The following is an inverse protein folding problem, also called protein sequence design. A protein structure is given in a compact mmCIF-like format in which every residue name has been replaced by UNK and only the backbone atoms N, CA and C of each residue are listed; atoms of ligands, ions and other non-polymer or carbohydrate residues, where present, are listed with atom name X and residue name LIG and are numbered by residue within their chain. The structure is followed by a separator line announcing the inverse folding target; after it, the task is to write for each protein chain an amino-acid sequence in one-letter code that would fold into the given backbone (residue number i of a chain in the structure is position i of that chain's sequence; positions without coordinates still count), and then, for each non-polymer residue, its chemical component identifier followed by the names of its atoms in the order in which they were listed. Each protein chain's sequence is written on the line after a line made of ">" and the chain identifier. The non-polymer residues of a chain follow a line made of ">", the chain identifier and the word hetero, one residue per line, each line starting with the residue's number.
data_IF_047646366115
#
_entry.id   IF_047646366115
#
_cell.length_a   1.000
_cell.length_b   1.000
_cell.length_c   1.000
_cell.angle_alpha   90.00
_cell.angle_beta   90.00
_cell.angle_gamma   90.00
#
_symmetry.space_group_name_H-M   'P 1'
#
loop_
_entity.id
_entity.type
_entity.pdbx_description
1 polymer ?
#
# COMPACT_ATOMS: atom_id res chain seq x y z
N UNK A 1 -10.60 16.44 -24.41
CA UNK A 1 -10.63 18.02 -23.53
C UNK A 1 -11.46 18.67 -24.51
N UNK A 2 -12.12 19.18 -23.15
CA UNK A 2 -13.79 19.60 -23.69
C UNK A 2 -13.31 21.52 -24.10
N UNK A 3 -13.02 21.79 -25.24
CA UNK A 3 -12.93 22.83 -25.54
C UNK A 3 -13.53 23.60 -26.00
N UNK A 4 -14.44 24.99 -25.35
CA UNK A 4 -15.48 26.10 -26.00
C UNK A 4 -14.75 26.61 -26.88
N UNK A 5 -14.91 26.07 -28.79
CA UNK A 5 -14.20 26.70 -29.70
C UNK A 5 -14.41 26.22 -30.68
N UNK A 6 -13.37 26.25 -31.79
CA UNK A 6 -13.07 25.43 -33.02
C UNK A 6 -12.69 23.90 -33.13
N UNK A 7 -12.83 23.19 -33.93
CA UNK A 7 -11.96 21.69 -33.88
C UNK A 7 -10.78 21.63 -33.80
N UNK A 8 -9.80 23.11 -34.54
CA UNK A 8 -8.12 22.90 -34.29
C UNK A 8 -7.83 23.99 -33.20
N UNK A 9 -8.35 24.82 -32.79
CA UNK A 9 -7.46 25.77 -32.14
C UNK A 9 -8.65 26.24 -30.98
N UNK A 10 -8.59 25.68 -29.87
CA UNK A 10 -9.36 26.10 -28.48
C UNK A 10 -9.18 27.62 -27.72
N UNK A 11 -10.17 28.42 -28.12
CA UNK A 11 -10.38 30.06 -27.85
C UNK A 11 -10.06 30.23 -26.35
N UNK A 12 -10.97 29.06 -25.37
CA UNK A 12 -11.33 29.03 -24.21
C UNK A 12 -11.27 27.57 -23.46
N UNK A 13 -10.33 26.92 -22.48
CA UNK A 13 -9.94 26.11 -21.95
C UNK A 13 -11.31 26.22 -20.97
N UNK A 14 -11.73 24.71 -20.28
CA UNK A 14 -12.77 24.92 -19.35
C UNK A 14 -11.90 24.84 -17.77
N UNK A 15 -12.52 25.17 -16.74
CA UNK A 15 -11.93 25.15 -15.24
C UNK A 15 -10.73 24.21 -15.10
N UNK A 16 -9.43 24.58 -14.77
CA UNK A 16 -8.49 23.00 -14.41
C UNK A 16 -7.88 22.98 -15.49
N UNK A 17 -7.55 23.38 -16.49
CA UNK A 17 -7.00 23.45 -17.93
C UNK A 17 -6.39 24.62 -18.13
N UNK A 18 -4.89 25.16 -18.36
CA UNK A 18 -4.26 25.84 -18.87
C UNK A 18 -3.62 25.74 -20.59
N UNK A 19 -4.12 26.64 -21.37
CA UNK A 19 -3.97 27.49 -22.89
C UNK A 19 -2.16 27.40 -22.91
N UNK A 20 -1.98 25.71 -23.76
CA UNK A 20 -0.57 26.14 -24.10
C UNK A 20 -0.48 25.45 -25.33
N UNK A 21 0.06 26.50 -26.24
CA UNK A 21 0.48 26.17 -27.22
C UNK A 21 -0.89 26.03 -28.34
N UNK A 22 -1.89 26.68 -28.11
CA UNK A 22 -3.22 26.61 -28.65
C UNK A 22 -4.06 25.23 -28.04
N UNK A 23 -3.41 24.72 -27.09
CA UNK A 23 -4.36 23.39 -26.50
C UNK A 23 -4.30 23.45 -25.23
N UNK A 24 -5.52 23.20 -24.66
CA UNK A 24 -5.82 22.91 -23.21
C UNK A 24 -5.57 21.78 -22.72
N UNK A 25 -4.39 22.16 -21.94
CA UNK A 25 -3.92 21.02 -21.14
C UNK A 25 -3.77 21.11 -19.75
N UNK A 26 -4.12 19.79 -18.75
CA UNK A 26 -4.76 20.14 -17.58
C UNK A 26 -3.34 20.37 -16.71
N UNK A 27 -4.04 21.30 -15.58
CA UNK A 27 -3.04 22.59 -14.53
C UNK A 27 -2.19 21.22 -13.64
N UNK A 28 -3.22 20.55 -13.75
CA UNK A 28 -2.53 19.25 -12.76
C UNK A 28 -1.23 18.11 -13.02
N UNK A 29 -0.86 18.47 -14.31
CA UNK A 29 -0.23 17.64 -15.21
C UNK A 29 1.23 17.41 -14.28
N UNK A 30 1.71 18.19 -13.90
CA UNK A 30 3.21 17.82 -13.34
C UNK A 30 3.53 17.30 -12.13
N UNK A 31 1.78 17.70 -11.49
CA UNK A 31 1.61 16.30 -9.74
C UNK A 31 1.67 15.38 -10.61
N UNK A 32 0.73 14.73 -10.94
CA UNK A 32 0.50 13.47 -11.91
C UNK A 32 1.99 12.91 -12.29
N UNK A 33 2.93 13.42 -13.07
CA UNK A 33 4.15 13.18 -13.07
C UNK A 33 5.03 13.01 -12.28
N UNK A 34 4.65 13.72 -11.07
CA UNK A 34 5.38 13.55 -9.85
C UNK A 34 4.88 12.24 -9.25
N UNK A 35 3.94 12.31 -8.73
CA UNK A 35 3.10 10.83 -8.17
C UNK A 35 3.58 9.25 -9.15
N UNK A 36 3.44 9.78 -10.86
CA UNK A 36 4.02 8.71 -11.24
C UNK A 36 5.58 8.28 -10.98
N UNK A 37 6.34 9.34 -11.24
CA UNK A 37 8.17 9.12 -11.16
C UNK A 37 7.91 8.55 -9.30
N UNK A 38 7.52 8.98 -8.42
CA UNK A 38 7.69 8.16 -7.03
C UNK A 38 7.12 6.83 -7.24
N UNK A 39 6.12 6.33 -7.98
CA UNK A 39 5.30 5.08 -7.69
C UNK A 39 6.58 4.52 -8.68
N UNK A 40 6.98 4.85 -9.94
CA UNK A 40 8.06 4.15 -10.47
C UNK A 40 9.47 4.10 -9.86
N UNK A 41 9.96 4.77 -8.92
CA UNK A 41 11.05 4.76 -8.11
C UNK A 41 11.13 3.96 -7.19
N UNK A 42 9.44 3.75 -6.79
CA UNK A 42 9.42 2.83 -5.79
C UNK A 42 9.59 1.51 -6.09
N UNK A 43 8.51 1.22 -7.21
CA UNK A 43 8.11 -0.20 -7.70
C UNK A 43 9.59 -0.83 -8.47
N UNK A 44 10.50 0.13 -9.18
CA UNK A 44 11.82 -0.12 -9.96
C UNK A 44 12.86 -1.21 -9.04
N UNK A 45 13.47 -0.62 -7.64
CA UNK A 45 14.28 -1.64 -6.70
C UNK A 45 13.41 -2.75 -6.26
N UNK A 46 12.12 -3.04 -6.50
CA UNK A 46 11.23 -4.47 -6.02
C UNK A 46 11.49 -5.40 -6.72
N UNK A 47 11.05 -4.95 -8.17
CA UNK A 47 11.16 -6.21 -9.38
C UNK A 47 12.99 -6.02 -9.72
N UNK A 48 13.85 -5.21 -9.56
CA UNK A 48 15.29 -5.43 -9.73
C UNK A 48 15.48 -6.29 -8.59
N UNK A 49 15.34 -6.39 -7.30
CA UNK A 49 15.95 -7.19 -5.66
C UNK A 49 14.75 -8.43 -6.51
N UNK A 50 13.52 -8.71 -6.98
CA UNK A 50 12.58 -10.00 -7.27
C UNK A 50 13.51 -10.92 -8.54
N UNK A 51 13.97 -10.40 -9.57
CA UNK A 51 14.90 -10.66 -10.42
C UNK A 51 16.12 -11.23 -10.08
N UNK A 52 16.62 -10.20 -9.38
CA UNK A 52 17.88 -11.15 -8.49
C UNK A 52 17.86 -12.28 -7.49
N UNK A 53 16.76 -12.53 -6.98
CA UNK A 53 16.34 -13.14 -6.10
C UNK A 53 16.43 -14.32 -7.09
N UNK A 54 15.41 -14.06 -7.89
CA UNK A 54 15.27 -15.51 -8.97
C UNK A 54 16.78 -16.22 -9.57
N UNK A 55 17.18 -15.28 -9.84
CA UNK A 55 18.70 -15.72 -10.66
C UNK A 55 19.42 -16.02 -10.11
N UNK A 56 19.43 -15.97 -8.48
CA UNK A 56 20.68 -16.69 -7.13
C UNK A 56 20.51 -18.09 -7.16
N UNK A 57 21.52 -18.63 -7.80
CA UNK A 57 21.73 -19.94 -7.41
C UNK A 57 21.94 -20.60 -6.04
N UNK A 58 21.45 -21.40 -5.93
CA UNK A 58 21.11 -21.77 -4.61
C UNK A 58 22.46 -22.44 -3.80
N UNK A 59 23.62 -21.94 -3.08
CA UNK A 59 24.97 -22.26 -2.86
C UNK A 59 24.92 -23.48 -1.89
N UNK A 60 23.43 -23.11 -0.81
CA UNK A 60 23.77 -24.24 0.20
C UNK A 60 22.24 -24.55 0.50
N UNK A 61 21.83 -26.00 0.11
CA UNK A 61 20.09 -26.63 -0.09
C UNK A 61 19.98 -27.03 1.15
N UNK A 62 20.81 -27.51 1.86
CA UNK A 62 20.90 -27.61 3.32
C UNK A 62 20.69 -26.41 4.66
N UNK A 63 21.16 -25.03 4.18
CA UNK A 63 20.60 -24.17 4.83
C UNK A 63 19.59 -23.21 4.22
N UNK A 64 18.89 -23.46 3.09
CA UNK A 64 17.79 -23.33 2.50
C UNK A 64 16.72 -23.96 3.20
N UNK A 65 16.89 -25.29 3.07
CA UNK A 65 15.97 -26.34 4.33
C UNK A 65 15.07 -25.96 5.08
N UNK A 66 15.97 -25.68 6.12
CA UNK A 66 16.37 -25.39 7.55
C UNK A 66 15.70 -23.87 7.67
N UNK A 67 16.09 -23.14 6.85
CA UNK A 67 15.69 -21.45 6.62
C UNK A 67 14.11 -21.47 6.20
N UNK A 68 13.87 -22.34 5.33
CA UNK A 68 12.34 -22.53 5.12
C UNK A 68 11.74 -22.95 5.77
N UNK A 69 11.94 -24.26 6.78
CA UNK A 69 11.54 -25.18 7.71
C UNK A 69 11.47 -23.89 9.03
N UNK A 70 12.29 -23.30 9.56
CA UNK A 70 12.36 -22.04 10.65
C UNK A 70 11.25 -20.42 10.33
N UNK A 71 11.18 -20.47 8.80
CA UNK A 71 9.99 -19.41 8.46
C UNK A 71 8.75 -19.71 8.61
N UNK A 72 8.35 -21.34 8.00
CA UNK A 72 7.20 -21.86 8.41
C UNK A 72 6.98 -21.70 9.74
N UNK A 73 7.76 -22.12 11.37
CA UNK A 73 7.51 -22.21 12.46
C UNK A 73 7.33 -20.92 12.93
N UNK A 74 8.14 -20.02 12.51
CA UNK A 74 7.81 -18.34 13.18
C UNK A 74 6.57 -17.69 12.71
N UNK A 75 5.70 -18.58 11.59
CA UNK A 75 4.45 -18.21 11.79
C UNK A 75 3.35 -18.16 12.38
N UNK A 76 2.77 -17.25 13.20
CA UNK A 76 1.35 -17.21 13.87
C UNK A 76 0.68 -18.24 13.82
N UNK A 77 0.65 -19.21 15.01
CA UNK A 77 -0.01 -20.64 14.44
C UNK A 77 -1.14 -20.61 15.30
N UNK A 78 -2.07 -21.38 15.59
CA UNK A 78 -3.24 -21.76 16.71
C UNK A 78 -2.89 -23.25 16.91
N UNK A 79 -2.35 -23.12 18.23
CA UNK A 79 -1.62 -24.38 18.96
C UNK A 79 -2.73 -25.54 18.81
N UNK A 80 -4.13 -24.33 19.80
CA UNK A 80 -5.13 -25.68 20.55
C UNK A 80 -5.93 -26.51 19.16
N UNK A 81 -5.33 -26.30 18.20
CA UNK A 81 -6.58 -26.73 17.01
C UNK A 81 -5.16 -27.60 15.67
N UNK A 82 -4.20 -27.63 16.45
CA UNK A 82 -3.43 -28.81 15.50
C UNK A 82 -2.23 -27.72 14.58
N UNK A 83 -1.88 -26.20 15.14
CA UNK A 83 -0.97 -25.74 14.29
C UNK A 83 -1.26 -25.34 12.80
N UNK A 84 -2.63 -24.88 12.77
CA UNK A 84 -3.36 -24.22 11.56
C UNK A 84 -3.21 -22.45 11.64
N UNK A 85 -3.13 -22.06 10.51
CA UNK A 85 -2.96 -20.79 10.15
C UNK A 85 -4.28 -19.90 10.82
N UNK A 86 -4.45 -18.93 11.26
CA UNK A 86 -5.00 -18.05 11.52
C UNK A 86 -6.13 -17.58 10.61
N UNK A 87 -7.03 -17.67 10.62
CA UNK A 87 -7.85 -16.93 9.36
C UNK A 87 -7.72 -16.03 8.97
N UNK A 88 -7.41 -15.43 7.67
CA UNK A 88 -7.06 -13.96 7.62
C UNK A 88 -8.48 -12.93 7.88
N UNK A 89 -9.69 -13.39 8.16
CA UNK A 89 -10.63 -12.57 8.25
C UNK A 89 -10.84 -12.55 10.16
N UNK A 90 -9.76 -12.96 10.90
CA UNK A 90 -9.63 -12.70 12.03
C UNK A 90 -9.17 -11.04 12.55
N UNK A 91 -10.29 -10.54 13.51
CA UNK A 91 -10.95 -9.90 14.30
C UNK A 91 -9.24 -9.36 15.60
N UNK A 92 -7.97 -8.46 15.22
CA UNK A 92 -6.94 -8.70 16.16
C UNK A 92 -7.47 -7.50 17.23
N UNK A 93 -8.78 -7.09 16.86
CA UNK A 93 -8.90 -5.86 18.26
C UNK A 93 -9.68 -6.44 19.05
N UNK A 94 -10.89 -7.31 18.75
CA UNK A 94 -11.59 -7.80 19.21
C UNK A 94 -11.67 -9.13 20.43
N UNK A 95 -10.65 -10.19 19.48
CA UNK A 95 -10.33 -11.55 19.98
C UNK A 95 -8.95 -11.19 20.45
N UNK A 96 -9.11 -12.23 21.48
CA UNK A 96 -7.65 -12.67 22.38
C UNK A 96 -7.57 -14.16 21.87
N UNK A 97 -6.29 -13.74 21.16
CA UNK A 97 -5.64 -14.29 19.87
C UNK A 97 -3.94 -14.93 20.49
N UNK A 98 -3.78 -16.32 20.54
CA UNK A 98 -2.04 -16.82 21.26
C UNK A 98 -1.54 -15.66 19.44
N UNK A 99 -1.75 -15.13 18.76
CA UNK A 99 -1.30 -14.73 17.54
C UNK A 99 -0.38 -13.38 17.90
N UNK A 100 -0.74 -13.06 18.90
CA UNK A 100 -0.28 -11.56 19.02
C UNK A 100 -0.10 -10.79 20.68
N UNK A 101 -0.55 -11.81 21.46
CA UNK A 101 -0.74 -11.48 23.09
C UNK A 101 -1.45 -10.27 23.35
N UNK A 102 -1.38 -9.60 24.48
CA UNK A 102 -2.37 -8.26 24.87
C UNK A 102 -1.58 -7.34 24.20
N UNK A 103 -0.38 -7.42 23.85
CA UNK A 103 0.54 -5.73 23.23
C UNK A 103 -0.28 -5.69 21.99
N UNK A 104 -0.45 -6.64 20.97
CA UNK A 104 -0.86 -6.13 19.83
C UNK A 104 -2.53 -6.20 19.74
N UNK A 105 -3.19 -6.85 20.84
CA UNK A 105 -4.60 -6.28 21.10
C UNK A 105 -5.02 -4.63 21.27
N UNK A 106 -3.78 -4.64 22.46
CA UNK A 106 -3.82 -3.27 23.24
C UNK A 106 -3.77 -2.31 21.50
N UNK A 107 -2.59 -2.21 21.00
CA UNK A 107 -2.11 -1.61 19.74
C UNK A 107 -2.95 -1.48 18.61
N UNK A 108 -4.08 -2.37 18.39
CA UNK A 108 -5.12 -2.51 17.12
C UNK A 108 -6.18 -1.83 18.49
N UNK A 109 -6.45 -1.59 19.30
CA UNK A 109 -7.46 -0.74 20.09
C UNK A 109 -7.07 0.38 19.74
N UNK A 110 -6.19 0.73 20.38
CA UNK A 110 -5.73 2.09 20.19
C UNK A 110 -5.73 2.74 19.16
N UNK A 111 -5.10 1.99 17.74
CA UNK A 111 -5.65 2.73 16.86
C UNK A 111 -6.62 2.90 16.64
N UNK A 112 -7.72 2.24 16.62
CA UNK A 112 -8.91 2.49 16.40
C UNK A 112 -9.46 4.19 17.07
N UNK A 113 -9.38 4.04 18.62
CA UNK A 113 -9.11 5.49 18.98
C UNK A 113 -8.99 6.33 18.08
N UNK A 114 -7.36 6.54 17.84
CA UNK A 114 -6.94 7.14 17.10
C UNK A 114 -7.43 7.73 15.71
N UNK A 115 -7.71 6.72 15.47
CA UNK A 115 -9.06 6.86 14.10
C UNK A 115 -10.30 7.51 14.62
N UNK A 116 -11.11 6.82 15.44
CA UNK A 116 -12.41 7.71 16.02
C UNK A 116 -12.19 9.38 16.44
N UNK A 117 -10.83 9.61 16.89
CA UNK A 117 -10.47 11.31 17.58
C UNK A 117 -10.57 11.59 16.24
N UNK A 118 -9.66 11.17 15.33
CA UNK A 118 -9.21 12.10 14.17
C UNK A 118 -10.44 12.33 12.82
N UNK A 119 -12.00 11.23 13.33
CA UNK A 119 -12.71 11.62 12.31
C UNK A 119 -13.74 12.90 13.29
N UNK A 120 -13.55 12.38 14.81
CA UNK A 120 -14.32 13.73 15.30
C UNK A 120 -13.47 14.93 15.33
N UNK A 121 -12.92 15.09 14.98
CA UNK A 121 -11.82 15.90 15.25
C UNK A 121 -12.46 17.27 13.39
N UNK A 122 -12.15 16.15 12.43
CA UNK A 122 -12.67 16.33 11.05
C UNK A 122 -14.00 16.99 10.84
N UNK A 123 -14.77 16.45 11.41
CA UNK A 123 -16.45 16.53 11.96
C UNK A 123 -16.13 17.99 12.52
N UNK A 124 -15.59 18.00 13.97
CA UNK A 124 -15.49 19.17 14.80
C UNK A 124 -15.23 20.67 14.26
N UNK A 125 -14.09 20.53 13.24
CA UNK A 125 -13.14 21.69 12.32
C UNK A 125 -13.09 21.76 11.04
N UNK A 126 -13.84 21.23 10.19
CA UNK A 126 -13.82 21.02 9.09
C UNK A 126 -14.90 21.28 8.35
#
# INVERSE_FOLDING_TARGET
>A
GKCAGDAHHCTRCNEGFDMVDGWCRPRSRHAWHLVYALLLMAVLPVLWYIGCLAARPVVNAELLEDACAHRQMSKNRRDEQGHVFYPLSINLAGTFTNSGGVGVLLHFRFQCAVLLWSLLAVVAFG
#
